data_IF_956288626822
#
_entry.id   IF_956288626822
#
_cell.length_a   1.000
_cell.length_b   1.000
_cell.length_c   1.000
_cell.angle_alpha   90.00
_cell.angle_beta   90.00
_cell.angle_gamma   90.00
#
_symmetry.space_group_name_H-M   'P 1'
#
loop_
_entity.id
_entity.type
_entity.pdbx_description
1 polymer ?
#
# COMPACT_ATOMS: atom_id res chain seq x y z
N UNK A 1 3.73 16.89 -0.21
CA UNK A 1 4.91 17.18 -0.36
C UNK A 1 5.81 17.62 1.02
N UNK A 2 6.74 16.26 1.16
CA UNK A 2 8.11 16.74 1.99
C UNK A 2 9.58 16.91 1.24
N UNK A 3 10.46 18.20 1.36
CA UNK A 3 11.85 18.19 0.96
C UNK A 3 12.96 18.39 1.57
N UNK A 4 14.27 17.68 1.75
CA UNK A 4 15.11 18.32 2.77
C UNK A 4 16.50 17.98 1.45
N UNK A 5 17.40 17.97 2.55
CA UNK A 5 18.80 18.03 1.31
C UNK A 5 18.82 16.07 1.45
N UNK A 6 18.39 15.51 2.39
CA UNK A 6 18.28 14.09 1.97
C UNK A 6 17.23 13.22 1.79
N UNK A 7 16.13 13.86 1.62
CA UNK A 7 14.81 12.74 1.31
C UNK A 7 13.78 14.01 0.50
N UNK A 8 12.97 13.10 -0.40
CA UNK A 8 11.36 13.43 -0.88
C UNK A 8 10.52 12.64 -0.92
N UNK A 9 9.64 13.43 0.27
CA UNK A 9 8.38 12.61 0.19
C UNK A 9 6.92 13.02 -0.47
N UNK A 10 6.86 12.27 -1.40
CA UNK A 10 5.74 12.47 -2.40
C UNK A 10 4.20 12.46 -2.12
N UNK A 11 3.14 12.39 -2.85
CA UNK A 11 1.82 12.15 -2.88
C UNK A 11 1.84 11.50 -3.82
N UNK A 12 1.85 10.25 -4.85
CA UNK A 12 1.68 9.93 -5.30
C UNK A 12 -0.11 9.25 -6.09
N UNK A 13 -0.39 10.04 -6.97
CA UNK A 13 -1.57 10.12 -7.50
C UNK A 13 -2.32 8.91 -8.06
N UNK A 14 -3.22 8.23 -7.98
CA UNK A 14 -3.71 6.83 -8.70
C UNK A 14 -3.84 7.16 -9.93
N UNK A 15 -3.61 5.69 -10.40
CA UNK A 15 -3.33 6.02 -12.09
C UNK A 15 -1.74 6.33 -12.80
N UNK A 16 -0.98 7.01 -11.75
CA UNK A 16 0.79 7.52 -12.22
C UNK A 16 1.20 6.12 -11.71
N UNK A 17 2.18 5.84 -12.35
CA UNK A 17 3.00 4.68 -12.27
C UNK A 17 4.19 4.97 -11.48
N UNK A 18 4.56 4.48 -10.51
CA UNK A 18 5.87 4.93 -9.56
C UNK A 18 7.38 5.10 -9.85
N UNK A 19 7.44 4.76 -11.38
CA UNK A 19 8.52 4.62 -12.39
C UNK A 19 8.35 6.22 -13.18
N UNK A 20 7.19 6.71 -13.76
CA UNK A 20 6.98 7.69 -14.38
C UNK A 20 7.03 9.00 -13.48
N UNK A 21 6.58 8.94 -12.12
CA UNK A 21 6.73 9.70 -11.19
C UNK A 21 8.25 10.29 -10.96
N UNK A 22 8.86 9.09 -10.53
CA UNK A 22 10.30 8.68 -10.33
C UNK A 22 11.32 9.49 -11.27
N UNK A 23 10.98 9.14 -13.03
CA UNK A 23 11.50 10.08 -14.10
C UNK A 23 11.24 11.33 -14.06
N UNK A 24 9.92 11.72 -13.38
CA UNK A 24 10.00 13.47 -13.56
C UNK A 24 10.84 13.88 -11.70
N UNK A 25 10.49 13.63 -11.05
CA UNK A 25 11.34 13.76 -9.81
C UNK A 25 13.04 13.12 -9.49
N UNK A 26 13.28 12.56 -10.78
CA UNK A 26 14.96 12.25 -11.09
C UNK A 26 15.18 13.55 -12.06
N UNK A 27 14.58 13.88 -12.87
CA UNK A 27 14.93 14.93 -13.61
C UNK A 27 14.90 16.76 -13.14
N UNK A 28 13.94 16.56 -11.69
CA UNK A 28 14.09 17.67 -11.46
C UNK A 28 14.68 17.97 -10.04
N UNK A 29 15.01 17.03 -9.45
CA UNK A 29 15.51 16.78 -7.99
C UNK A 29 16.83 16.11 -7.96
N UNK A 30 16.99 15.67 -8.83
CA UNK A 30 18.20 14.42 -8.69
C UNK A 30 17.84 12.85 -8.15
N UNK A 31 16.09 12.29 -7.43
CA UNK A 31 15.68 11.46 -6.78
C UNK A 31 16.43 10.63 -7.50
N UNK A 32 16.35 9.30 -6.26
CA UNK A 32 16.93 7.48 -6.03
C UNK A 32 15.62 6.78 -6.26
N UNK A 33 15.53 6.20 -6.67
CA UNK A 33 14.61 5.14 -6.13
C UNK A 33 14.42 4.07 -5.05
N UNK A 34 13.58 4.28 -4.27
CA UNK A 34 13.78 3.41 -3.06
C UNK A 34 12.74 2.42 -3.03
N UNK A 35 11.24 2.86 -2.89
CA UNK A 35 10.29 1.60 -3.67
C UNK A 35 9.16 2.12 -4.33
N UNK A 36 8.64 1.26 -4.52
CA UNK A 36 7.26 1.87 -5.30
C UNK A 36 5.71 1.33 -4.92
N UNK A 37 4.84 1.53 -5.13
CA UNK A 37 3.51 1.79 -5.06
C UNK A 37 2.58 1.25 -6.23
N UNK A 38 1.59 0.84 -6.57
CA UNK A 38 0.90 0.17 -7.46
C UNK A 38 0.19 1.12 -8.46
N UNK A 39 0.13 1.04 -9.47
CA UNK A 39 0.00 2.05 -10.38
C UNK A 39 -1.94 2.80 -9.82
N UNK A 40 -2.55 1.72 -9.30
CA UNK A 40 -3.86 2.52 -8.55
C UNK A 40 -3.44 2.40 -7.35
N UNK A 41 -2.54 2.42 -6.55
CA UNK A 41 -2.74 3.14 -5.09
C UNK A 41 -2.03 4.70 -5.38
N UNK A 42 -3.07 5.08 -4.45
CA UNK A 42 -2.64 6.35 -3.96
C UNK A 42 -1.71 6.92 -2.86
N UNK A 43 -0.89 7.81 -2.77
CA UNK A 43 -0.56 8.12 -1.62
C UNK A 43 1.07 7.95 -1.64
N UNK A 44 1.96 7.84 -0.66
CA UNK A 44 3.18 8.12 0.32
C UNK A 44 4.11 7.61 -0.58
N UNK A 45 4.99 7.83 -1.02
CA UNK A 45 6.07 7.26 -1.86
C UNK A 45 7.47 8.56 -1.55
N UNK A 46 8.85 7.54 -1.05
CA UNK A 46 9.63 8.34 -0.42
C UNK A 46 11.08 7.79 -1.77
N UNK A 47 11.71 8.88 -1.61
CA UNK A 47 12.66 9.06 -2.53
C UNK A 47 14.40 9.55 -1.95
N UNK A 48 15.26 9.07 -2.17
CA UNK A 48 16.93 9.65 -1.81
C UNK A 48 16.83 10.86 -2.76
N UNK A 49 17.61 11.17 -2.06
CA UNK A 49 18.34 12.85 -3.03
C UNK A 49 19.95 13.01 -2.76
N UNK A 50 20.34 11.80 -1.97
CA UNK A 50 21.73 11.43 -2.69
C UNK A 50 22.26 9.78 -2.19
N UNK A 51 23.41 9.39 -2.07
CA UNK A 51 23.84 8.35 -2.16
C UNK A 51 23.56 8.37 -0.81
N UNK A 52 24.20 8.65 0.01
CA UNK A 52 24.12 8.38 2.09
C UNK A 52 22.47 7.69 2.50
N UNK A 53 21.65 8.99 2.08
CA UNK A 53 19.83 8.21 1.92
C UNK A 53 19.67 7.34 1.60
N UNK A 54 19.96 7.33 0.34
CA UNK A 54 20.04 6.08 -0.38
C UNK A 54 20.29 4.48 0.12
N UNK A 55 21.44 4.29 0.96
CA UNK A 55 22.05 3.09 1.16
C UNK A 55 21.02 3.13 2.85
N UNK A 56 20.72 4.62 3.56
CA UNK A 56 20.20 4.16 4.77
C UNK A 56 18.60 3.42 4.53
N UNK A 57 17.99 4.26 3.31
CA UNK A 57 16.58 3.77 3.22
C UNK A 57 16.44 2.65 2.90
N UNK A 58 17.06 2.39 2.03
CA UNK A 58 17.21 0.69 1.33
C UNK A 58 16.92 -0.31 2.46
N UNK A 59 18.33 0.02 3.41
CA UNK A 59 18.48 -0.89 4.65
C UNK A 59 17.41 -0.47 5.12
N UNK A 60 16.70 0.03 5.82
CA UNK A 60 15.85 0.02 6.70
C UNK A 60 14.44 -0.20 6.07
N UNK A 61 14.17 -0.06 4.76
CA UNK A 61 12.80 -1.13 3.64
C UNK A 61 13.24 -2.59 3.97
N UNK A 62 14.54 -2.95 4.04
CA UNK A 62 14.95 -4.28 4.14
C UNK A 62 14.79 -4.88 4.81
N UNK A 63 15.41 -4.33 6.06
CA UNK A 63 14.98 -4.15 7.25
C UNK A 63 13.82 -4.46 8.37
N UNK A 64 12.90 -3.91 7.47
CA UNK A 64 11.35 -3.53 8.11
C UNK A 64 11.50 -2.22 9.09
N UNK A 65 11.87 -1.22 9.29
CA UNK A 65 12.44 -0.33 10.23
C UNK A 65 11.68 0.72 9.66
N UNK A 66 10.66 0.59 8.41
CA UNK A 66 9.66 1.48 7.75
C UNK A 66 8.14 1.28 7.98
N UNK A 67 7.74 2.11 8.91
CA UNK A 67 6.52 2.00 9.58
C UNK A 67 5.39 2.25 8.23
N UNK A 68 4.59 1.50 7.65
CA UNK A 68 3.80 1.83 6.18
C UNK A 68 2.39 1.44 6.99
N UNK A 69 1.28 2.75 7.14
CA UNK A 69 -0.05 2.26 7.63
C UNK A 69 -0.81 2.82 5.82
N UNK A 70 -1.78 1.72 5.92
CA UNK A 70 -2.48 2.08 4.72
C UNK A 70 -3.95 2.06 5.06
N UNK A 71 -4.61 3.02 4.07
CA UNK A 71 -6.16 3.09 4.24
C UNK A 71 -6.38 1.79 2.98
N UNK A 72 -7.86 1.29 3.59
CA UNK A 72 -8.67 0.87 1.92
C UNK A 72 -9.97 -0.06 2.60
N UNK A 73 -10.55 0.58 1.50
CA UNK A 73 -12.42 -0.29 1.65
C UNK A 73 -12.24 -1.32 1.17
N UNK A 74 -12.51 -2.20 1.66
CA UNK A 74 -13.27 -3.57 1.39
C UNK A 74 -14.33 -4.03 1.47
N UNK A 75 -14.98 -4.69 0.52
CA UNK A 75 -16.42 -5.85 0.75
C UNK A 75 -16.40 -6.20 1.46
N UNK A 76 -17.25 -6.41 2.03
CA UNK A 76 -18.45 -7.35 2.87
C UNK A 76 -17.40 -6.78 4.11
N UNK A 77 -18.19 -7.67 5.47
CA UNK A 77 -17.93 -7.68 7.04
C UNK A 77 -16.98 -8.34 7.42
N UNK A 78 -16.24 -7.97 8.20
CA UNK A 78 -14.77 -8.85 8.38
C UNK A 78 -15.29 -9.74 9.36
N UNK A 79 -14.33 -10.96 9.77
CA UNK A 79 -14.48 -11.44 10.97
C UNK A 79 -14.69 -11.40 12.04
N UNK A 80 -13.57 -10.47 12.41
CA UNK A 80 -12.89 -9.96 13.69
C UNK A 80 -12.46 -8.58 13.32
N UNK A 81 -12.44 -7.72 14.35
CA UNK A 81 -12.52 -6.44 14.28
C UNK A 81 -10.73 -6.02 13.70
N UNK A 82 -9.91 -6.84 14.06
CA UNK A 82 -8.71 -6.77 14.05
C UNK A 82 -7.74 -7.83 13.89
N UNK A 83 -6.65 -8.26 13.19
CA UNK A 83 -5.92 -9.62 13.14
C UNK A 83 -4.92 -9.31 12.92
N UNK A 84 -3.61 -10.18 12.91
CA UNK A 84 -2.53 -10.01 12.07
C UNK A 84 -2.13 -11.34 11.03
N UNK A 85 -2.18 -11.36 9.85
CA UNK A 85 -2.35 -12.42 8.84
C UNK A 85 -0.93 -12.44 8.38
N UNK A 86 -0.82 -14.27 8.98
CA UNK A 86 0.17 -15.05 7.95
C UNK A 86 -0.09 -15.53 6.63
N UNK A 87 0.19 -15.42 5.37
CA UNK A 87 0.14 -16.60 4.21
C UNK A 87 1.24 -16.43 3.55
N UNK A 88 1.30 -17.28 2.01
CA UNK A 88 2.44 -17.41 1.84
C UNK A 88 2.27 -16.81 0.32
N UNK A 89 2.62 -16.00 -0.44
CA UNK A 89 2.38 -15.04 -1.53
C UNK A 89 3.60 -15.71 -2.51
N UNK A 90 2.79 -15.90 -4.07
CA UNK A 90 3.80 -16.61 -4.97
C UNK A 90 2.80 -15.93 -6.30
N UNK A 91 4.44 -15.07 -7.05
CA UNK A 91 4.30 -14.82 -8.18
C UNK A 91 3.83 -15.87 -9.13
N UNK A 92 2.51 -14.88 -10.24
CA UNK A 92 2.35 -16.07 -11.14
C UNK A 92 2.86 -14.90 -12.45
N UNK A 93 3.93 -15.60 -13.33
CA UNK A 93 3.93 -14.03 -14.17
C UNK A 93 3.52 -14.46 -15.32
N UNK A 94 2.83 -15.43 -15.63
CA UNK A 94 1.62 -15.53 -16.94
C UNK A 94 0.84 -14.62 -16.63
N UNK A 95 0.04 -14.48 -15.65
CA UNK A 95 -1.41 -13.76 -15.27
C UNK A 95 -0.74 -12.56 -14.73
N UNK A 96 0.32 -12.04 -14.85
CA UNK A 96 0.29 -10.79 -14.00
C UNK A 96 0.34 -10.25 -12.84
N UNK A 97 -0.48 -11.74 -11.78
CA UNK A 97 -0.86 -11.56 -10.59
C UNK A 97 0.40 -12.55 -9.84
N UNK A 98 -0.37 -12.28 -8.10
CA UNK A 98 0.58 -13.18 -7.20
C UNK A 98 -1.04 -14.10 -6.75
N UNK A 99 -0.76 -15.25 -6.28
CA UNK A 99 -1.57 -16.17 -5.50
C UNK A 99 -1.28 -16.07 -4.03
N UNK A 100 -1.82 -16.13 -3.49
CA UNK A 100 -1.76 -16.44 -1.75
C UNK A 100 -2.10 -17.84 -1.25
N UNK A 101 -1.41 -18.22 -0.30
CA UNK A 101 -1.63 -19.81 -0.25
C UNK A 101 -1.48 -19.83 1.67
N UNK A 102 -2.32 -20.41 2.18
CA UNK A 102 -2.32 -20.69 3.84
C UNK A 102 -1.05 -21.63 4.55
N UNK A 103 -0.42 -22.01 3.34
CA UNK A 103 0.88 -23.15 3.81
C UNK A 103 1.81 -22.57 2.76
N UNK A 104 3.11 -22.61 3.12
CA UNK A 104 4.52 -22.45 2.48
C UNK A 104 4.13 -23.64 1.12
N UNK A 105 4.53 -23.06 -0.22
CA UNK A 105 4.32 -23.71 -1.35
C UNK A 105 5.55 -23.00 -2.14
N UNK A 106 6.66 -24.09 -3.08
CA UNK A 106 7.65 -23.93 -4.04
C UNK A 106 7.70 -22.40 -4.43
N UNK A 107 8.71 -21.77 -4.17
CA UNK A 107 8.89 -20.25 -4.92
C UNK A 107 7.72 -19.26 -4.12
N UNK A 108 7.45 -19.43 -3.31
CA UNK A 108 6.41 -18.57 -2.27
C UNK A 108 7.22 -17.90 -0.85
N UNK A 109 6.80 -16.82 -1.09
CA UNK A 109 7.46 -15.84 0.23
C UNK A 109 6.28 -15.74 1.08
N UNK A 110 6.93 -15.37 2.49
CA UNK A 110 5.89 -15.43 3.44
C UNK A 110 5.55 -13.78 3.71
N UNK A 111 4.49 -13.51 4.15
CA UNK A 111 3.90 -12.39 3.96
C UNK A 111 3.24 -12.14 5.62
N UNK A 112 3.08 -10.83 6.08
CA UNK A 112 2.52 -10.33 7.03
C UNK A 112 1.87 -9.03 7.14
N UNK A 113 0.61 -9.26 6.77
CA UNK A 113 -0.39 -8.15 7.39
C UNK A 113 -1.05 -7.72 8.93
N UNK A 114 -1.52 -6.57 9.69
CA UNK A 114 -2.13 -6.44 10.14
C UNK A 114 -2.92 -5.62 9.66
N UNK A 115 -4.41 -5.29 10.38
CA UNK A 115 -5.37 -4.90 9.58
C UNK A 115 -6.20 -4.78 11.48
N UNK A 116 -7.01 -3.40 11.19
CA UNK A 116 -7.98 -3.31 11.96
C UNK A 116 -9.05 -2.78 11.41
N UNK A 117 -10.61 -2.58 11.82
CA UNK A 117 -11.75 -2.24 10.73
C UNK A 117 -11.85 -0.51 11.53
N UNK A 118 -12.35 -0.10 11.25
CA UNK A 118 -12.33 1.43 11.36
C UNK A 118 -13.85 1.89 11.02
N UNK A 119 -14.57 1.31 9.97
CA UNK A 119 -16.02 1.43 9.77
C UNK A 119 -16.44 1.13 8.62
N UNK A 120 -17.52 0.70 8.79
CA UNK A 120 -18.75 -0.67 8.69
C UNK A 120 -20.14 0.19 8.21
N UNK A 121 -20.00 0.06 6.60
CA UNK A 121 -21.05 0.65 6.03
C UNK A 121 -21.69 -0.12 5.08
N UNK A 122 -23.00 -0.29 4.83
CA UNK A 122 -23.45 -1.38 3.95
C UNK A 122 -22.99 -2.71 3.50
N UNK A 123 -22.12 -2.77 2.19
CA UNK A 123 -21.45 -3.45 1.78
C UNK A 123 -19.80 -3.35 1.76
N UNK A 124 -19.96 -2.16 2.81
CA UNK A 124 -18.51 -1.92 2.88
C UNK A 124 -18.13 -2.16 4.30
N UNK A 125 -16.35 -1.71 4.02
CA UNK A 125 -15.51 -2.21 5.54
C UNK A 125 -14.69 -0.88 5.04
N UNK A 126 -13.79 0.07 5.93
CA UNK A 126 -12.71 0.79 5.98
C UNK A 126 -11.92 -0.30 6.70
N UNK A 127 -10.71 -0.24 6.69
CA UNK A 127 -9.71 -0.98 7.31
C UNK A 127 -8.26 -0.01 7.10
N UNK A 128 -7.74 0.00 8.32
CA UNK A 128 -6.36 0.35 8.35
C UNK A 128 -5.43 -1.09 8.23
N UNK A 129 -4.40 -0.87 7.54
CA UNK A 129 -3.74 -1.43 7.50
C UNK A 129 -2.10 -1.33 7.67
N UNK A 130 -1.64 -1.97 8.62
CA UNK A 130 -0.24 -2.70 8.65
C UNK A 130 0.47 -3.54 8.38
N UNK A 131 1.37 -2.99 6.81
CA UNK A 131 2.59 -4.09 6.50
C UNK A 131 3.94 -4.02 7.26
N UNK A 132 4.44 -5.23 7.27
CA UNK A 132 4.93 -6.11 8.28
C UNK A 132 5.52 -6.71 6.93
N UNK A 133 5.55 -6.87 5.89
CA UNK A 133 6.41 -7.10 4.25
C UNK A 133 5.60 -6.92 3.58
N UNK A 134 6.50 -6.27 2.40
CA UNK A 134 6.44 -5.22 1.27
C UNK A 134 6.52 -6.15 0.14
N UNK A 135 5.46 -7.00 -0.55
CA UNK A 135 5.23 -7.93 -1.61
C UNK A 135 4.22 -7.07 -2.61
N UNK A 136 4.85 -7.24 -4.17
CA UNK A 136 3.83 -6.79 -5.12
C UNK A 136 2.26 -7.21 -4.81
N UNK A 137 1.72 -6.57 -4.78
CA UNK A 137 0.20 -6.46 -4.70
C UNK A 137 -0.45 -7.18 -3.38
N UNK A 138 0.56 -7.03 -2.62
CA UNK A 138 0.39 -7.75 -1.24
C UNK A 138 -0.74 -7.78 -0.43
N UNK A 139 -1.21 -6.57 -0.14
CA UNK A 139 -2.62 -6.28 0.41
C UNK A 139 -3.77 -6.67 -0.14
N UNK A 140 -3.56 -6.01 -1.53
CA UNK A 140 -4.67 -6.11 -2.78
C UNK A 140 -5.12 -8.02 -2.20
N UNK A 141 -4.40 -9.20 -3.22
CA UNK A 141 -4.56 -10.00 -3.10
C UNK A 141 -4.78 -11.26 -1.58
N UNK A 142 -4.07 -10.37 -0.16
CA UNK A 142 -4.47 -10.95 1.07
C UNK A 142 -6.00 -10.73 1.54
N UNK A 143 -5.94 -9.38 1.46
CA UNK A 143 -7.41 -9.27 1.53
C UNK A 143 -8.45 -10.19 0.89
N UNK A 144 -8.23 -9.63 -0.32
CA UNK A 144 -8.87 -11.32 -1.25
C UNK A 144 -8.99 -12.75 -0.55
N UNK A 145 -7.94 -13.29 -0.51
CA UNK A 145 -7.95 -14.39 0.42
C UNK A 145 -8.72 -14.26 1.44
N UNK A 146 -8.65 -13.37 2.38
CA UNK A 146 -9.40 -13.80 3.67
C UNK A 146 -10.93 -13.42 3.00
N UNK A 147 -11.65 -13.23 2.07
CA UNK A 147 -13.06 -12.74 1.50
C UNK A 147 -13.55 -11.75 1.51
N UNK A 148 -12.14 -10.35 2.08
CA UNK A 148 -12.41 -9.02 1.71
C UNK A 148 -11.91 -8.47 0.64
N UNK A 149 -12.49 -8.25 -0.46
CA UNK A 149 -11.31 -7.97 -1.68
C UNK A 149 -11.50 -5.99 -1.47
N UNK A 150 -10.59 -5.85 -1.76
CA UNK A 150 -10.52 -4.27 -1.94
C UNK A 150 -11.37 -3.99 -3.02
N UNK A 151 -12.41 -2.64 -2.55
CA UNK A 151 -13.09 -2.56 -3.69
C UNK A 151 -12.46 -1.85 -4.50
N UNK A 152 -13.45 -1.98 -5.78
CA UNK A 152 -12.74 -1.20 -7.21
C UNK A 152 -11.50 -1.78 -7.60
N UNK A 153 -10.53 -3.18 -7.05
CA UNK A 153 -9.70 -3.75 -7.74
C UNK A 153 -10.05 -4.96 -8.84
N UNK A 154 -9.71 -4.56 -10.04
CA UNK A 154 -9.74 -4.74 -11.28
C UNK A 154 -9.37 -6.66 -10.83
N UNK A 155 -8.78 -6.97 -10.75
CA UNK A 155 -7.17 -7.50 -10.65
C UNK A 155 -8.08 -8.84 -9.10
N UNK A 156 -8.10 -8.61 -8.38
CA UNK A 156 -8.35 -9.24 -6.94
C UNK A 156 -10.08 -9.26 -6.92
N UNK A 157 -10.70 -8.20 -6.89
CA UNK A 157 -11.46 -7.57 -6.61
C UNK A 157 -12.97 -8.44 -6.56
N UNK A 158 -14.11 -8.18 -6.02
CA UNK A 158 -15.02 -8.79 -6.71
C UNK A 158 -15.64 -8.46 -8.02
N UNK A 159 -15.87 -8.39 -9.21
CA UNK A 159 -16.56 -8.03 -10.47
C UNK A 159 -17.62 -7.53 -10.00
N UNK A 160 -18.82 -8.24 -10.05
CA UNK A 160 -20.10 -7.98 -9.70
C UNK A 160 -20.38 -6.93 -8.84
N UNK A 161 -19.59 -6.84 -8.06
CA UNK A 161 -19.71 -5.32 -6.40
C UNK A 161 -18.39 -4.38 -7.72
N UNK A 162 -17.84 -4.43 -8.05
CA UNK A 162 -17.57 -2.97 -8.75
C UNK A 162 -18.05 -2.68 -9.76
N UNK A 163 -19.26 -3.23 -10.58
CA UNK A 163 -19.65 -2.98 -11.84
C UNK A 163 -21.28 -2.46 -10.89
N UNK A 164 -21.57 -3.10 -10.13
CA UNK A 164 -22.69 -2.56 -9.26
C UNK A 164 -22.85 -1.20 -8.64
N UNK A 165 -21.58 -1.13 -8.36
CA UNK A 165 -21.07 0.50 -7.31
C UNK A 165 -20.41 1.29 -8.62
N UNK A 166 -20.04 1.01 -9.54
CA UNK A 166 -19.44 1.71 -10.82
C UNK A 166 -18.06 2.38 -10.02
N UNK A 167 -17.35 1.34 -9.49
CA UNK A 167 -15.86 1.56 -8.91
C UNK A 167 -15.29 1.04 -10.21
N UNK A 168 -14.08 1.73 -10.43
CA UNK A 168 -12.99 1.72 -11.52
C UNK A 168 -11.55 1.65 -11.20
N UNK A 169 -11.30 1.98 -9.59
CA UNK A 169 -9.91 2.13 -9.24
C UNK A 169 -10.08 1.58 -8.08
N UNK A 170 -9.15 0.75 -7.00
CA UNK A 170 -8.76 0.41 -6.19
C UNK A 170 -8.92 1.52 -5.52
N UNK A 171 -9.55 1.43 -4.06
CA UNK A 171 -10.03 2.18 -3.03
C UNK A 171 -9.00 1.49 -1.94
N UNK A 172 -7.50 2.05 -2.29
CA UNK A 172 -6.29 1.74 -1.48
C UNK A 172 -5.49 2.84 -1.53
N UNK A 173 -5.01 3.47 -0.10
CA UNK A 173 -3.96 4.56 -0.42
C UNK A 173 -3.52 4.37 0.81
N UNK A 174 -1.53 4.44 0.52
CA UNK A 174 -0.81 4.53 1.43
C UNK A 174 -0.67 5.60 2.12
N UNK A 175 -1.06 5.81 3.14
CA UNK A 175 -1.89 6.89 3.97
C UNK A 175 -0.66 7.54 5.27
N UNK A 176 -0.15 6.54 6.00
CA UNK A 176 1.27 7.30 6.29
C UNK A 176 2.44 7.08 6.52
N UNK A 177 3.42 7.19 6.29
CA UNK A 177 4.62 6.83 6.33
C UNK A 177 5.97 7.15 8.20
N UNK A 178 6.12 6.60 8.22
CA UNK A 178 7.45 7.16 9.51
C UNK A 178 8.37 5.88 9.48
N UNK A 179 9.57 6.07 9.78
CA UNK A 179 11.45 6.13 10.22
C UNK A 179 11.36 5.52 11.87
N UNK A 180 11.98 4.20 11.28
CA UNK A 180 13.07 4.05 12.49
C UNK A 180 14.67 4.39 12.04
N UNK A 181 15.74 5.26 12.14
CA UNK A 181 16.82 4.94 11.59
C UNK A 181 18.00 5.30 12.30
N UNK A 182 19.26 4.39 12.35
CA UNK A 182 20.04 4.65 13.11
C UNK A 182 21.42 5.86 12.54
N UNK A 183 21.47 6.16 11.39
CA UNK A 183 22.30 7.12 11.06
C UNK A 183 22.26 8.37 10.81
N UNK A 184 22.67 9.02 9.25
CA UNK A 184 22.35 10.19 9.35
C UNK A 184 21.18 10.51 8.99
N UNK A 185 19.51 10.28 8.67
CA UNK A 185 18.69 10.04 8.72
C UNK A 185 17.62 10.04 10.32
N UNK A 186 18.48 9.58 11.30
CA UNK A 186 18.11 9.61 12.45
C UNK A 186 17.14 10.98 13.09
N UNK A 187 17.46 12.20 12.51
CA UNK A 187 16.58 13.19 12.98
C UNK A 187 15.39 13.09 11.93
N UNK A 188 14.63 12.25 11.14
CA UNK A 188 13.32 11.80 10.83
C UNK A 188 12.45 10.94 11.78
N UNK A 189 13.81 10.17 13.01
CA UNK A 189 12.86 9.44 13.86
C UNK A 189 11.83 10.00 14.60
N UNK A 190 10.59 9.84 15.02
CA UNK A 190 8.83 10.38 15.68
C UNK A 190 8.58 10.59 14.85
N UNK A 191 8.67 11.38 13.41
CA UNK A 191 8.35 11.76 12.46
C UNK A 191 7.34 11.17 11.73
N UNK A 192 6.50 11.59 11.67
CA UNK A 192 5.14 11.24 10.76
C UNK A 192 4.54 11.86 9.52
N UNK A 193 4.77 10.92 8.38
CA UNK A 193 4.62 11.82 7.02
C UNK A 193 3.16 10.96 7.03
N UNK A 194 1.71 12.04 6.31
CA UNK A 194 0.34 11.81 6.26
C UNK A 194 0.36 12.12 4.74
N UNK A 195 -0.19 11.11 4.34
CA UNK A 195 -0.78 11.56 2.59
C UNK A 195 -2.31 12.21 2.90
N UNK A 196 -2.17 13.21 1.76
CA UNK A 196 -3.49 14.23 1.32
C UNK A 196 -4.65 13.44 0.80
N UNK A 197 -4.07 11.98 0.19
CA UNK A 197 -4.95 10.88 0.14
C UNK A 197 -5.48 10.12 0.88
N UNK A 198 -6.96 9.39 0.80
CA UNK A 198 -7.56 8.43 1.49
C UNK A 198 -8.17 7.59 1.05
N UNK A 199 -8.03 6.40 1.68
CA UNK A 199 -9.36 5.43 0.88
C UNK A 199 -10.25 5.57 1.27
N UNK A 200 -11.46 6.50 1.17
CA UNK A 200 -12.51 6.95 1.18
C UNK A 200 -13.78 5.76 0.88
N UNK A 201 -14.87 5.20 2.11
CA UNK A 201 -15.92 4.95 1.51
C UNK A 201 -17.01 5.38 0.56
N UNK A 202 -17.08 5.23 -1.43
CA UNK A 202 -18.07 6.02 -1.89
C UNK A 202 -19.35 6.46 -1.27
N UNK A 203 -19.52 7.52 -1.71
CA UNK A 203 -21.45 8.43 -1.44
C UNK A 203 -22.10 7.10 -1.48
N UNK A 204 -23.11 7.41 -0.67
CA UNK A 204 -24.27 6.67 -0.86
C UNK A 204 -25.27 6.98 -1.47
N UNK A 205 -25.05 5.92 -2.89
CA UNK A 205 -26.24 5.96 -3.90
C UNK A 205 -27.49 5.92 -3.41
N UNK A 206 -28.00 7.54 -3.39
CA UNK A 206 -29.37 7.15 -2.30
C UNK A 206 -30.16 6.13 -3.25
N UNK A 207 -30.73 5.40 -2.25
CA UNK A 207 -31.95 4.46 -2.64
C UNK A 207 -33.18 5.32 -3.77
N UNK A 208 -33.10 5.61 -5.03
CA UNK A 208 -33.98 6.38 -6.28
C UNK A 208 -35.03 4.99 -6.10
#
# INVERSE_FOLDING_TARGET
MYRDGNILVADKFAGVSSEALFSALREDFGARFIHRLDRNTAGLIVFALNGEAEGELLAAFRGHSVRKEYGAVCFHPFAKKSAVLTAYLKKDASAARVRVFSSPVPGAEKICTEYETEEEFGEYTRVRILLHSGKTHQIRAHMAFIGNPVAGDEKYGDEALNKKYHLRRQLLAAEKLSFAFGGALSYLNGRTFLSSFRAQMPPEQGMA
#
